data_IF_248617134882
#
_entry.id   IF_248617134882
#
_cell.length_a   1.000
_cell.length_b   1.000
_cell.length_c   1.000
_cell.angle_alpha   90.00
_cell.angle_beta   90.00
_cell.angle_gamma   90.00
#
_symmetry.space_group_name_H-M   'P 1'
#
loop_
_entity.id
_entity.type
_entity.pdbx_description
1 polymer ?
#
# COMPACT_ATOMS: atom_id res chain seq x y z
N UNK A 1 5.28 12.68 -1.69
CA UNK A 1 4.01 12.77 -1.20
C UNK A 1 3.83 14.04 0.04
N UNK A 2 3.34 15.19 -0.16
CA UNK A 2 2.88 16.29 0.85
C UNK A 2 1.17 16.64 0.51
N UNK A 3 1.38 17.50 1.16
CA UNK A 3 -0.62 17.78 1.66
C UNK A 3 -0.69 18.38 0.10
N UNK A 4 0.49 18.88 -0.78
CA UNK A 4 -0.09 19.70 -1.98
C UNK A 4 -1.14 18.56 -3.12
N UNK A 5 -0.58 17.07 -2.03
CA UNK A 5 -1.31 16.30 -2.63
C UNK A 5 -2.49 15.46 -2.06
N UNK A 6 -3.22 16.10 -1.09
CA UNK A 6 -3.98 15.81 -0.60
C UNK A 6 -5.51 15.21 -1.29
N UNK A 7 -6.22 15.99 -2.25
CA UNK A 7 -7.13 15.97 -2.60
C UNK A 7 -7.18 14.67 -4.17
N UNK A 8 -6.32 14.56 -4.52
CA UNK A 8 -5.90 13.39 -5.76
C UNK A 8 -5.70 12.06 -4.91
N UNK A 9 -4.58 12.45 -3.89
CA UNK A 9 -4.57 10.91 -3.07
C UNK A 9 -5.65 10.47 -2.33
N UNK A 10 -6.95 11.34 -1.52
CA UNK A 10 -7.88 10.93 -1.32
C UNK A 10 -9.08 10.55 -2.54
N UNK A 11 -8.88 11.21 -3.73
CA UNK A 11 -9.61 10.60 -4.58
C UNK A 11 -9.54 9.46 -4.96
N UNK A 12 -8.26 8.70 -5.31
CA UNK A 12 -7.72 7.81 -5.68
C UNK A 12 -7.96 6.47 -4.20
N UNK A 13 -7.99 6.70 -3.11
CA UNK A 13 -8.20 5.94 -2.78
C UNK A 13 -9.57 5.87 -2.51
N UNK A 14 -10.81 6.70 -2.41
CA UNK A 14 -12.08 7.11 -2.86
C UNK A 14 -12.66 5.46 -3.74
N UNK A 15 -11.77 5.41 -5.33
CA UNK A 15 -12.17 4.78 -5.53
C UNK A 15 -11.86 3.59 -5.64
N UNK A 16 -10.88 3.31 -4.99
CA UNK A 16 -10.24 2.20 -4.56
C UNK A 16 -11.26 1.21 -3.10
N UNK A 17 -11.57 2.24 -2.40
CA UNK A 17 -12.97 2.18 -1.52
C UNK A 17 -14.05 1.55 -2.35
N UNK A 18 -14.85 2.14 -2.87
CA UNK A 18 -15.68 2.06 -3.93
C UNK A 18 -15.45 0.32 -4.33
N UNK A 19 -14.47 0.19 -5.14
CA UNK A 19 -14.67 -0.81 -5.62
C UNK A 19 -14.49 -2.29 -4.71
N UNK A 20 -14.53 -2.23 -3.57
CA UNK A 20 -14.85 -3.29 -2.42
C UNK A 20 -13.81 -4.37 -2.36
N UNK A 21 -12.73 -4.08 -3.03
CA UNK A 21 -11.96 -5.34 -3.48
C UNK A 21 -10.19 -5.00 -2.68
N UNK A 22 -10.15 -4.25 -2.28
CA UNK A 22 -8.68 -3.45 -2.46
C UNK A 22 -8.70 -3.31 -0.56
N UNK A 23 -9.62 -2.82 0.02
CA UNK A 23 -9.76 -2.54 1.69
C UNK A 23 -10.71 -3.03 2.01
N UNK A 24 -10.70 -3.05 4.01
CA UNK A 24 -11.85 -3.16 4.95
C UNK A 24 -12.32 -1.99 4.89
N UNK A 25 -11.44 -0.29 4.45
CA UNK A 25 -12.52 1.18 4.36
C UNK A 25 -13.53 1.19 3.52
N UNK A 26 -14.77 1.42 4.52
CA UNK A 26 -15.72 1.87 4.09
C UNK A 26 -16.19 3.26 3.83
N UNK A 27 -15.22 4.55 4.34
CA UNK A 27 -15.28 5.61 4.08
C UNK A 27 -14.11 6.06 3.80
N UNK A 28 -14.04 7.61 3.34
CA UNK A 28 -12.55 8.10 3.22
C UNK A 28 -11.80 9.09 4.16
N UNK A 29 -11.06 8.44 4.82
CA UNK A 29 -10.08 9.77 5.72
C UNK A 29 -10.20 10.86 5.46
N UNK A 30 -10.27 11.69 6.13
CA UNK A 30 -9.75 13.31 6.29
C UNK A 30 -7.89 12.99 5.59
N UNK A 31 -7.40 14.32 4.89
CA UNK A 31 -6.04 14.63 4.75
C UNK A 31 -5.52 14.23 6.29
N UNK A 32 -5.54 15.00 7.37
CA UNK A 32 -5.44 14.69 8.70
C UNK A 32 -4.89 13.71 9.13
N UNK A 33 -6.22 12.45 8.86
CA UNK A 33 -6.02 11.43 9.48
C UNK A 33 -5.37 10.35 8.49
N UNK A 34 -5.65 10.41 7.24
CA UNK A 34 -4.78 9.85 6.61
C UNK A 34 -3.01 10.29 6.86
N UNK A 35 -2.62 11.59 7.03
CA UNK A 35 -1.25 12.07 7.45
C UNK A 35 -1.12 11.29 8.58
N UNK A 36 -0.96 11.65 9.68
CA UNK A 36 -1.06 10.62 11.10
C UNK A 36 -1.15 9.61 11.21
N UNK A 37 -1.81 8.64 10.23
CA UNK A 37 -2.17 7.33 10.18
C UNK A 37 -0.59 6.60 9.51
N UNK A 38 0.13 7.53 8.43
CA UNK A 38 1.22 7.23 7.63
C UNK A 38 2.49 7.54 8.19
N UNK A 39 3.46 7.00 8.21
CA UNK A 39 5.15 7.40 8.51
C UNK A 39 4.91 8.74 7.91
N UNK A 40 5.48 9.76 8.12
CA UNK A 40 6.04 10.64 7.22
C UNK A 40 7.09 10.58 5.83
N UNK A 41 7.68 9.88 6.47
CA UNK A 41 8.89 9.40 4.88
C UNK A 41 8.31 8.03 4.33
N UNK A 42 9.01 7.32 3.14
CA UNK A 42 8.75 5.95 2.65
C UNK A 42 6.90 6.16 2.24
N UNK A 43 6.77 7.58 1.59
CA UNK A 43 5.59 7.76 0.79
C UNK A 43 5.16 8.75 -0.31
N UNK A 44 5.21 8.25 -1.71
CA UNK A 44 5.32 8.64 -3.04
C UNK A 44 4.00 8.88 -3.41
N UNK A 45 3.69 9.73 -4.28
CA UNK A 45 3.17 9.63 -5.39
C UNK A 45 3.58 9.36 -6.82
N UNK A 46 2.84 8.37 -7.70
CA UNK A 46 3.22 8.45 -9.08
C UNK A 46 2.67 9.81 -10.02
N UNK A 47 3.00 10.78 -10.95
CA UNK A 47 2.94 11.85 -11.33
C UNK A 47 2.78 11.33 -13.03
N UNK A 48 1.80 12.07 -13.85
CA UNK A 48 2.26 11.79 -15.58
C UNK A 48 3.05 13.50 -15.76
N UNK A 49 3.11 13.86 -16.90
CA UNK A 49 3.85 14.53 -17.95
C UNK A 49 3.06 15.99 -17.42
N UNK A 50 1.85 16.20 -17.47
CA UNK A 50 0.88 17.18 -16.79
C UNK A 50 0.62 17.59 -15.53
N UNK A 51 1.37 16.67 -14.30
CA UNK A 51 1.84 16.70 -12.81
C UNK A 51 0.32 16.02 -12.36
N UNK A 52 -0.49 15.53 -13.29
CA UNK A 52 -1.34 14.86 -12.87
C UNK A 52 -1.22 13.22 -11.80
N UNK A 53 -1.74 13.25 -10.72
CA UNK A 53 -1.42 12.43 -9.73
C UNK A 53 -2.11 10.60 -10.58
N UNK A 54 -1.13 9.95 -10.48
CA UNK A 54 -1.97 8.60 -11.03
C UNK A 54 -2.08 7.47 -10.31
N UNK A 55 -1.34 7.58 -8.99
CA UNK A 55 -1.15 6.39 -8.12
C UNK A 55 0.00 7.17 -6.94
N UNK A 56 0.01 6.63 -5.69
CA UNK A 56 0.13 6.64 -4.53
C UNK A 56 0.68 5.00 -3.31
N UNK A 57 2.03 5.28 -2.97
CA UNK A 57 2.13 4.49 -2.12
C UNK A 57 2.40 5.16 -0.45
N UNK A 58 2.20 4.15 0.62
CA UNK A 58 2.64 4.80 1.87
C UNK A 58 2.73 3.49 2.68
N UNK A 59 3.49 4.03 4.26
CA UNK A 59 3.57 2.93 4.84
C UNK A 59 2.80 3.42 5.98
N UNK A 60 2.93 2.45 7.14
CA UNK A 60 2.88 2.48 8.84
C UNK A 60 3.21 1.67 9.31
N UNK A 61 3.83 1.94 10.41
CA UNK A 61 4.72 1.27 11.61
C UNK A 61 3.73 -0.09 12.10
N UNK A 62 4.40 -1.58 12.15
CA UNK A 62 3.43 -2.58 12.22
C UNK A 62 3.31 -2.95 13.89
N UNK A 63 4.19 -2.29 14.56
CA UNK A 63 4.47 -2.12 15.92
C UNK A 63 4.83 -1.13 16.27
N UNK A 64 4.89 -0.99 18.01
CA UNK A 64 5.58 -0.06 18.59
C UNK A 64 6.63 -0.29 19.03
N UNK A 65 6.82 -2.01 19.07
CA UNK A 65 8.11 -2.64 19.82
C UNK A 65 9.30 -2.36 19.21
N UNK A 66 10.24 -1.97 19.76
CA UNK A 66 11.84 -1.67 19.39
C UNK A 66 11.82 -3.26 18.76
N UNK A 67 12.29 -4.40 18.71
CA UNK A 67 11.81 -5.33 18.13
C UNK A 67 11.41 -5.92 16.48
N UNK A 68 10.36 -4.66 15.93
CA UNK A 68 9.85 -4.24 14.76
C UNK A 68 10.32 -3.15 14.22
N UNK A 69 11.08 -2.77 14.54
CA UNK A 69 11.18 -1.23 14.51
C UNK A 69 11.67 -0.95 12.65
N UNK A 70 12.03 -1.97 12.26
CA UNK A 70 11.92 -1.86 10.44
C UNK A 70 10.98 -2.70 9.61
N UNK A 71 10.10 -2.89 10.72
CA UNK A 71 8.89 -3.62 9.68
C UNK A 71 7.60 -2.70 9.73
N UNK A 72 7.55 -2.88 8.32
CA UNK A 72 6.06 -1.87 7.62
C UNK A 72 5.30 -2.15 7.06
N UNK A 73 3.96 -1.96 6.96
CA UNK A 73 3.05 -2.36 6.49
C UNK A 73 2.59 -1.54 5.01
N UNK A 74 2.36 -1.53 4.41
CA UNK A 74 2.39 -0.68 2.82
C UNK A 74 1.02 -0.61 2.23
N UNK A 75 0.79 0.48 1.34
CA UNK A 75 -0.89 0.86 1.08
C UNK A 75 -0.11 1.39 -0.51
N UNK A 76 -0.97 0.54 -1.43
CA UNK A 76 -0.43 1.07 -2.80
C UNK A 76 -2.11 1.30 -3.56
N UNK A 77 -1.88 2.28 -4.36
CA UNK A 77 -3.34 2.64 -5.16
C UNK A 77 -2.91 3.06 -5.96
N UNK A 78 -3.80 3.18 -7.36
CA UNK A 78 -3.60 3.43 -8.65
C UNK A 78 -4.81 3.90 -9.26
N UNK A 79 -4.96 4.83 -10.00
CA UNK A 79 -6.34 5.33 -10.66
C UNK A 79 -6.39 4.41 -11.83
N UNK A 80 -7.71 3.98 -12.02
CA UNK A 80 -8.67 2.79 -13.30
C UNK A 80 -7.85 3.18 -14.18
N UNK A 81 -7.88 4.14 -14.12
CA UNK A 81 -7.58 4.72 -16.24
C UNK A 81 -6.15 4.47 -16.07
N UNK A 82 -5.04 3.88 -15.20
CA UNK A 82 -3.34 4.46 -15.47
C UNK A 82 -3.17 2.86 -14.89
N UNK A 83 -4.09 2.10 -14.71
CA UNK A 83 -3.44 0.67 -14.58
C UNK A 83 -3.06 -0.07 -15.36
N UNK A 84 -2.38 -1.13 -15.61
CA UNK A 84 -1.14 -2.01 -16.56
C UNK A 84 -0.34 -0.97 -17.27
N UNK A 85 -0.13 0.35 -16.91
CA UNK A 85 1.00 1.28 -17.46
C UNK A 85 1.83 1.26 -16.17
N UNK A 86 2.34 0.13 -15.69
CA UNK A 86 3.86 0.05 -14.94
C UNK A 86 3.62 0.72 -13.84
N UNK A 87 2.37 1.94 -13.40
CA UNK A 87 2.42 2.97 -12.14
C UNK A 87 2.98 2.26 -10.68
N UNK A 88 2.28 1.29 -10.13
CA UNK A 88 2.00 0.47 -9.44
C UNK A 88 3.46 -0.69 -9.31
N UNK A 89 4.26 -1.06 -10.48
CA UNK A 89 5.71 -1.28 -10.02
C UNK A 89 6.31 -0.10 -9.77
N UNK A 90 6.52 1.13 -10.32
CA UNK A 90 7.20 1.87 -10.09
C UNK A 90 6.79 2.57 -8.72
N UNK A 91 5.91 2.52 -8.02
CA UNK A 91 5.67 2.92 -6.61
C UNK A 91 5.85 1.89 -5.88
N UNK A 92 5.86 0.92 -5.71
CA UNK A 92 6.58 -0.15 -4.96
C UNK A 92 7.96 -0.50 -4.97
N UNK A 93 8.83 0.05 -6.48
CA UNK A 93 10.16 -0.03 -6.79
C UNK A 93 10.49 1.91 -5.64
N UNK A 94 9.87 2.46 -5.69
CA UNK A 94 10.42 3.65 -4.90
C UNK A 94 10.27 3.30 -3.22
N UNK A 95 9.23 2.81 -3.28
CA UNK A 95 9.18 2.59 -1.77
C UNK A 95 10.49 1.48 -1.29
N UNK A 96 10.71 0.18 -2.13
CA UNK A 96 11.47 -0.57 -1.93
C UNK A 96 12.97 0.11 -1.29
N UNK A 97 13.37 0.72 -3.15
CA UNK A 97 14.49 1.42 -2.62
C UNK A 97 15.00 2.42 -1.31
N UNK A 98 13.76 3.12 -0.99
CA UNK A 98 13.66 4.23 0.37
C UNK A 98 13.47 3.66 1.78
N UNK A 99 13.28 2.42 1.68
CA UNK A 99 12.67 1.70 2.71
C UNK A 99 14.26 0.67 3.03
N UNK A 100 15.05 0.77 1.97
CA UNK A 100 15.78 -0.62 2.32
C UNK A 100 17.39 0.63 2.37
N UNK A 101 17.36 2.02 1.77
CA UNK A 101 18.20 2.81 2.38
C UNK A 101 18.07 3.34 3.87
N UNK A 102 16.63 2.80 4.33
CA UNK A 102 16.41 3.76 5.88
C UNK A 102 16.85 2.12 6.97
N UNK A 103 17.40 1.15 6.40
CA UNK A 103 17.41 0.15 6.81
C UNK A 103 15.89 -0.84 7.41
N UNK A 104 14.95 -0.52 7.10
CA UNK A 104 13.85 -1.42 7.17
C UNK A 104 14.11 -2.43 6.43
N UNK A 105 13.77 -3.81 6.97
CA UNK A 105 14.32 -4.77 6.49
C UNK A 105 12.79 -5.96 6.17
N UNK A 106 11.73 -5.39 6.60
CA UNK A 106 10.54 -6.12 6.36
C UNK A 106 9.46 -5.03 5.62
N UNK A 107 8.82 -5.47 4.47
CA UNK A 107 7.47 -4.56 3.77
C UNK A 107 6.32 -5.60 3.82
N UNK A 108 4.93 -5.21 4.75
CA UNK A 108 4.28 -6.63 4.34
C UNK A 108 2.67 -5.95 4.42
N UNK A 109 2.11 -6.38 3.65
CA UNK A 109 0.74 -5.60 3.07
C UNK A 109 -0.54 -7.08 3.20
N UNK A 110 -1.55 -6.57 2.99
CA UNK A 110 -2.47 -7.71 2.71
C UNK A 110 -3.30 -7.09 1.56
N UNK A 111 -3.80 -8.30 0.87
CA UNK A 111 -4.89 -8.24 0.03
C UNK A 111 -5.86 -9.39 -0.04
N UNK A 112 -7.19 -9.22 -0.69
CA UNK A 112 -7.68 -10.35 -0.76
C UNK A 112 -7.63 -11.45 -1.69
N UNK A 113 -8.29 -11.72 -1.81
CA UNK A 113 -7.79 -13.45 -2.63
C UNK A 113 -8.02 -13.19 -4.27
N UNK A 114 -9.44 -12.52 -4.08
CA UNK A 114 -10.10 -12.03 -5.66
C UNK A 114 -9.39 -10.73 -5.86
N UNK A 115 -7.91 -10.14 -5.29
CA UNK A 115 -7.26 -9.29 -6.10
C UNK A 115 -6.01 -9.51 -7.11
N UNK A 116 -7.03 -10.43 -7.73
CA UNK A 116 -5.69 -11.09 -8.73
C UNK A 116 -4.09 -9.87 -9.14
N UNK A 117 -4.94 -8.42 -9.49
CA UNK A 117 -4.06 -7.82 -10.05
C UNK A 117 -3.17 -6.95 -9.36
N UNK A 118 -3.36 -6.53 -7.65
CA UNK A 118 -2.79 -6.74 -6.88
C UNK A 118 -1.77 -8.11 -6.30
N UNK A 119 -2.57 -9.26 -6.19
CA UNK A 119 -1.02 -10.13 -6.40
C UNK A 119 0.02 -10.87 -7.27
N UNK A 120 -0.40 -10.45 -8.26
CA UNK A 120 0.21 -10.19 -9.73
C UNK A 120 1.65 -9.24 -9.30
N UNK A 121 1.00 -8.15 -9.47
CA UNK A 121 1.57 -6.77 -9.03
C UNK A 121 2.88 -6.96 -7.76
N UNK A 122 2.29 -7.45 -6.44
CA UNK A 122 3.07 -7.40 -5.48
C UNK A 122 4.28 -9.00 -5.78
N UNK A 123 3.98 -10.13 -6.52
CA UNK A 123 4.91 -11.31 -6.56
C UNK A 123 6.08 -10.52 -7.73
N UNK A 124 5.74 -9.48 -8.76
CA UNK A 124 6.73 -8.91 -9.56
C UNK A 124 7.52 -8.16 -8.93
N UNK A 125 7.64 -7.89 -7.95
CA UNK A 125 8.98 -7.15 -7.26
C UNK A 125 8.97 -7.92 -5.87
N UNK A 126 8.65 -8.85 -5.97
CA UNK A 126 9.95 -9.51 -4.79
C UNK A 126 8.84 -10.08 -3.72
N UNK A 127 7.46 -9.98 -3.50
CA UNK A 127 6.83 -10.08 -2.80
C UNK A 127 6.49 -11.56 -2.15
N UNK A 128 6.23 -12.20 -1.38
CA UNK A 128 6.00 -13.45 -1.44
C UNK A 128 4.79 -13.94 -0.29
N UNK A 129 4.15 -14.57 -0.78
CA UNK A 129 3.08 -14.93 0.23
C UNK A 129 2.99 -15.51 1.42
N UNK A 130 2.83 -15.48 2.03
CA UNK A 130 2.98 -15.72 4.26
C UNK A 130 1.90 -16.89 4.19
N UNK A 131 0.97 -16.18 4.05
CA UNK A 131 -0.30 -17.54 3.97
C UNK A 131 -1.48 -16.42 3.86
N UNK A 132 -2.72 -17.14 4.48
CA UNK A 132 -3.91 -16.55 4.21
C UNK A 132 -4.21 -16.43 5.77
N UNK A 133 -5.32 -15.27 6.10
CA UNK A 133 -5.83 -15.55 7.23
C UNK A 133 -7.34 -15.50 6.89
N UNK A 134 -7.58 -16.53 7.50
CA UNK A 134 -8.89 -16.77 7.24
C UNK A 134 -10.11 -16.13 7.98
N UNK A 135 -11.33 -15.29 7.45
CA UNK A 135 -12.33 -14.20 8.24
C UNK A 135 -11.53 -13.82 9.12
N UNK A 136 -10.48 -12.80 9.12
CA UNK A 136 -10.00 -11.87 9.46
C UNK A 136 -10.66 -10.83 9.88
N UNK A 137 -11.48 -10.66 8.95
CA UNK A 137 -12.15 -9.14 9.11
C UNK A 137 -13.73 -9.04 8.09
N UNK A 138 -14.86 -8.19 8.90
CA UNK A 138 -15.87 -8.27 8.45
C UNK A 138 -15.87 -6.84 7.83
N UNK A 139 -16.71 -7.03 6.45
CA UNK A 139 -17.31 -6.16 5.60
C UNK A 139 -18.48 -6.07 4.85
N UNK A 140 -19.58 -4.72 4.96
CA UNK A 140 -20.91 -5.54 5.01
C UNK A 140 -21.64 -6.18 5.66
N UNK A 141 -21.35 -6.83 6.27
CA UNK A 141 -21.80 -8.35 7.23
C UNK A 141 -21.48 -9.62 6.51
N UNK A 142 -20.07 -9.44 5.69
CA UNK A 142 -19.28 -10.69 4.74
C UNK A 142 -18.17 -10.62 5.65
N UNK A 143 -18.10 -12.00 6.22
CA UNK A 143 -16.29 -12.58 6.22
C UNK A 143 -15.25 -12.38 5.12
N UNK A 144 -14.22 -11.89 5.60
CA UNK A 144 -13.24 -11.67 4.29
C UNK A 144 -12.16 -12.15 4.71
N UNK A 145 -11.73 -12.82 4.02
CA UNK A 145 -10.18 -13.30 4.31
C UNK A 145 -9.09 -12.57 3.27
N UNK A 146 -7.52 -12.63 3.82
CA UNK A 146 -6.88 -11.41 3.57
C UNK A 146 -5.31 -12.81 3.49
N UNK A 147 -4.82 -12.50 2.30
CA UNK A 147 -3.63 -13.04 2.09
C UNK A 147 -2.36 -12.13 2.53
N UNK A 148 -1.51 -12.41 3.15
CA UNK A 148 -0.67 -11.76 3.93
C UNK A 148 0.65 -11.70 2.94
N UNK A 149 0.93 -10.84 2.43
CA UNK A 149 2.11 -10.57 1.84
C UNK A 149 3.66 -10.04 2.51
N UNK A 150 4.47 -10.22 2.17
CA UNK A 150 5.77 -9.48 2.28
C UNK A 150 7.32 -9.96 1.63
N UNK A 151 7.87 -8.72 1.75
CA UNK A 151 9.43 -8.45 1.11
C UNK A 151 10.20 -8.47 2.17
N UNK A 152 11.14 -9.32 2.31
CA UNK A 152 12.28 -9.05 2.84
C UNK A 152 13.25 -8.76 2.55
N UNK A 153 14.15 -7.63 3.08
CA UNK A 153 15.01 -6.76 1.95
C UNK A 153 16.46 -8.29 1.88
N UNK A 154 16.68 -8.01 0.49
CA UNK A 154 17.93 -8.66 0.76
C UNK A 154 19.30 -7.78 1.39
N UNK A 155 18.89 -6.44 1.71
CA UNK A 155 20.57 -5.35 1.53
C UNK A 155 20.21 -5.00 3.28
N UNK A 156 19.61 -5.66 3.68
CA UNK A 156 19.44 -5.16 5.39
C UNK A 156 19.81 -6.61 5.94
N UNK A 157 20.74 -6.82 6.60
CA UNK A 157 21.12 -7.87 7.65
C UNK A 157 21.04 -7.67 9.02
#
# INVERSE_FOLDING_TARGET
MTAAHADPVLDIYASGIAEGTATFETTVPSWEQFDTSHLPDHRFVAVDDSGAVLGWVAVSAVSSRPAYAGVVEHSVYVTPTARRLGVGRALLGALIGSTEAAGIWTIQGGTFPENAGSLGLHRSVGFREVGTRERIGRQHGTWRDVILLERRSPAVL
#
